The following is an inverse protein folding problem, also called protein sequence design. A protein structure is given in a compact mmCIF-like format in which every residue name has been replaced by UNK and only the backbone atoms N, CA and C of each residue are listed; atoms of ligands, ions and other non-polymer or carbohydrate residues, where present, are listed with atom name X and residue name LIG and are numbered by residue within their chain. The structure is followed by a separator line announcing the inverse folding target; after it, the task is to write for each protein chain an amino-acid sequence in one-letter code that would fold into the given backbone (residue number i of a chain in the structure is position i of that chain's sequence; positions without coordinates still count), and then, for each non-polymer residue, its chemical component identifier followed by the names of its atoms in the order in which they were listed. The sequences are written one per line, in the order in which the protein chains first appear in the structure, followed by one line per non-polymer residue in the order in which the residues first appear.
data_IF_822077020703
#
_entry.id   IF_822077020703
#
_cell.length_a   1.000
_cell.length_b   1.000
_cell.length_c   1.000
_cell.angle_alpha   90.00
_cell.angle_beta   90.00
_cell.angle_gamma   90.00
#
_symmetry.space_group_name_H-M   'P 1'
#
loop_
_entity.id
_entity.type
_entity.pdbx_description
1 polymer ?
#
# COMPACT_ATOMS: atom_id res chain seq x y z
N UNK A 1 7.52 -36.68 -3.87
CA UNK A 1 6.25 -35.96 -3.71
C UNK A 1 6.17 -34.73 -3.20
N UNK A 2 7.15 -34.22 -2.33
CA UNK A 2 6.83 -32.90 -1.91
C UNK A 2 7.25 -31.40 -2.65
N UNK A 3 7.80 -32.40 -3.59
CA UNK A 3 8.10 -30.85 -4.99
C UNK A 3 6.67 -31.24 -5.69
N UNK A 4 6.21 -31.90 -6.14
CA UNK A 4 5.22 -32.13 -7.32
C UNK A 4 3.90 -31.30 -6.78
N UNK A 5 3.51 -31.06 -5.52
CA UNK A 5 2.83 -30.23 -5.08
C UNK A 5 2.91 -29.28 -5.48
N UNK A 6 4.68 -28.37 -5.58
CA UNK A 6 5.07 -26.66 -5.79
C UNK A 6 4.87 -26.93 -7.41
N UNK A 7 5.42 -27.56 -8.16
CA UNK A 7 5.22 -27.63 -9.31
C UNK A 7 3.58 -27.83 -10.10
N UNK A 8 2.70 -28.45 -9.20
CA UNK A 8 1.47 -28.58 -9.63
C UNK A 8 1.00 -26.83 -9.55
N UNK A 9 1.26 -26.29 -8.12
CA UNK A 9 0.43 -25.04 -7.73
C UNK A 9 1.22 -24.11 -9.19
N UNK A 10 2.45 -24.11 -9.60
CA UNK A 10 3.14 -23.15 -10.26
C UNK A 10 2.79 -23.31 -11.28
N UNK A 11 2.35 -24.60 -12.42
CA UNK A 11 1.37 -24.86 -13.34
C UNK A 11 -0.07 -24.25 -13.58
N UNK A 12 -0.74 -24.18 -12.16
CA UNK A 12 -2.19 -23.67 -11.81
C UNK A 12 -1.95 -22.29 -11.81
N UNK A 13 -0.94 -21.24 -11.56
CA UNK A 13 -0.74 -20.01 -11.97
C UNK A 13 -1.11 -19.96 -13.31
N UNK A 14 0.43 -20.50 -14.07
CA UNK A 14 0.55 -20.80 -15.25
C UNK A 14 -1.01 -20.87 -16.44
N UNK A 15 -1.83 -21.80 -15.89
CA UNK A 15 -2.75 -21.96 -16.38
C UNK A 15 -4.01 -20.68 -16.56
N UNK A 16 -4.05 -20.66 -14.78
CA UNK A 16 -4.78 -19.70 -14.64
C UNK A 16 -4.42 -18.14 -15.63
N UNK A 17 -3.34 -17.93 -15.61
CA UNK A 17 -2.74 -16.74 -16.50
C UNK A 17 -3.22 -16.57 -17.51
N UNK A 18 -2.96 -17.49 -17.94
CA UNK A 18 -3.05 -17.84 -19.63
C UNK A 18 -4.45 -17.72 -19.95
N UNK A 19 -5.84 -18.86 -19.37
CA UNK A 19 -7.02 -18.80 -19.38
C UNK A 19 -7.62 -17.43 -18.90
N UNK A 20 -7.11 -16.68 -17.86
CA UNK A 20 -7.71 -15.21 -17.45
C UNK A 20 -7.60 -14.41 -18.29
N UNK A 21 -6.55 -13.86 -19.40
CA UNK A 21 -5.97 -12.97 -20.04
C UNK A 21 -7.19 -12.56 -21.15
N UNK A 22 -8.31 -11.61 -20.89
CA UNK A 22 -9.28 -11.06 -21.83
C UNK A 22 -8.88 -11.09 -23.25
N UNK A 23 -9.12 -11.92 -24.03
CA UNK A 23 -9.10 -12.01 -25.63
C UNK A 23 -9.73 -10.75 -26.23
N UNK A 24 -9.32 -9.45 -25.77
CA UNK A 24 -10.37 -8.12 -26.30
C UNK A 24 -9.73 -8.12 -28.13
N UNK A 25 -10.34 -7.89 -28.76
CA UNK A 25 -10.51 -7.81 -30.44
C UNK A 25 -10.21 -6.26 -30.23
N UNK A 26 -9.05 -6.22 -31.28
CA UNK A 26 -8.90 -4.58 -31.26
C UNK A 26 -10.01 -4.17 -32.02
N UNK A 27 -10.13 -2.83 -31.73
CA UNK A 27 -11.22 -2.51 -32.09
C UNK A 27 -12.54 -2.38 -31.87
N UNK A 28 -13.05 -2.89 -30.86
CA UNK A 28 -14.06 -3.70 -30.13
C UNK A 28 -14.50 -2.40 -29.18
N UNK A 29 -15.90 -1.98 -29.08
CA UNK A 29 -16.24 -1.21 -28.08
C UNK A 29 -16.78 -1.91 -26.96
N UNK A 30 -15.80 -1.67 -25.82
CA UNK A 30 -16.16 -2.51 -24.00
C UNK A 30 -16.80 -1.84 -23.51
N UNK A 31 -18.02 -1.99 -22.58
CA UNK A 31 -18.52 -1.42 -21.46
C UNK A 31 -18.12 -2.20 -20.83
N UNK A 32 -17.53 -1.50 -19.24
CA UNK A 32 -16.83 -2.36 -18.32
C UNK A 32 -17.86 -1.65 -17.13
N UNK A 33 -18.07 -2.66 -16.33
CA UNK A 33 -18.88 -1.67 -14.82
C UNK A 33 -18.06 -3.09 -14.16
N UNK A 34 -17.44 -1.75 -13.19
CA UNK A 34 -16.43 -2.25 -12.05
C UNK A 34 -16.77 -1.38 -10.78
N UNK A 35 -16.34 -1.96 -9.81
CA UNK A 35 -15.93 -1.48 -8.43
C UNK A 35 -14.63 -1.25 -8.71
N UNK A 36 -14.27 0.32 -8.29
CA UNK A 36 -13.06 0.87 -8.09
C UNK A 36 -12.22 0.20 -6.83
N UNK A 37 -11.40 -1.04 -6.84
CA UNK A 37 -10.76 -1.54 -5.81
C UNK A 37 -9.08 -0.92 -5.81
N UNK A 38 -8.76 0.22 -6.03
CA UNK A 38 -7.61 0.86 -5.85
C UNK A 38 -7.61 1.93 -6.23
N UNK A 39 -7.29 2.93 -5.66
CA UNK A 39 -6.96 4.30 -5.13
C UNK A 39 -6.75 4.98 -6.55
N UNK A 40 -7.40 6.22 -7.45
CA UNK A 40 -6.63 6.41 -8.38
C UNK A 40 -5.21 6.78 -8.50
N UNK A 41 -4.52 6.92 -9.71
CA UNK A 41 -3.44 8.09 -9.49
C UNK A 41 -3.87 9.23 -10.72
N UNK A 42 -3.46 10.08 -9.71
CA UNK A 42 -4.00 11.63 -10.25
C UNK A 42 -3.00 12.65 -10.95
N UNK A 43 -3.39 12.57 -12.05
CA UNK A 43 -2.25 13.95 -12.99
C UNK A 43 -3.05 15.02 -13.40
N UNK A 44 -2.38 15.88 -13.69
CA UNK A 44 -2.72 17.35 -14.02
C UNK A 44 -4.32 17.60 -14.37
N UNK A 45 -4.41 16.71 -15.59
CA UNK A 45 -5.53 16.65 -16.41
C UNK A 45 -6.14 15.18 -16.64
N UNK A 46 -5.77 14.31 -15.99
CA UNK A 46 -6.41 12.92 -16.26
C UNK A 46 -6.25 12.20 -15.07
N UNK A 47 -6.86 11.06 -14.83
CA UNK A 47 -6.69 10.08 -13.61
C UNK A 47 -6.70 8.81 -14.26
N UNK A 48 -5.39 8.30 -13.43
CA UNK A 48 -5.56 6.91 -13.78
C UNK A 48 -5.63 5.88 -13.69
N UNK A 49 -6.41 4.78 -13.91
CA UNK A 49 -7.14 3.88 -13.03
C UNK A 49 -6.63 2.26 -13.85
N UNK A 50 -6.62 1.04 -13.02
CA UNK A 50 -6.81 0.01 -14.03
C UNK A 50 -8.25 -0.68 -13.53
N UNK A 51 -8.77 -1.29 -14.85
CA UNK A 51 -10.42 -2.02 -15.01
C UNK A 51 -10.27 -3.10 -15.48
N UNK A 52 -10.01 -4.11 -14.33
CA UNK A 52 -10.39 -5.44 -14.95
C UNK A 52 -8.71 -5.63 -15.84
N UNK A 53 -7.50 -5.03 -14.93
CA UNK A 53 -6.05 -5.41 -15.68
C UNK A 53 -5.57 -4.76 -16.54
N UNK A 54 -6.41 -3.57 -17.35
CA UNK A 54 -6.70 -2.34 -18.72
C UNK A 54 -6.29 -1.60 -17.79
N UNK A 55 -5.14 -0.68 -18.32
CA UNK A 55 -5.08 1.10 -17.67
C UNK A 55 -5.40 1.71 -18.37
N UNK A 56 -6.48 2.72 -17.81
CA UNK A 56 -7.43 3.61 -18.57
C UNK A 56 -6.89 4.89 -17.79
N UNK A 57 -6.76 6.00 -18.63
CA UNK A 57 -6.46 7.33 -18.90
C UNK A 57 -8.20 8.36 -18.50
N UNK A 58 -9.14 8.57 -17.46
CA UNK A 58 -9.89 9.31 -17.93
C UNK A 58 -9.73 10.84 -17.31
N UNK A 59 -10.33 11.40 -17.94
CA UNK A 59 -10.40 12.89 -17.61
C UNK A 59 -10.32 12.81 -15.63
N UNK A 60 -9.70 14.51 -15.30
CA UNK A 60 -9.84 14.35 -14.42
C UNK A 60 -10.98 14.29 -13.43
N UNK A 61 -12.04 15.05 -14.16
CA UNK A 61 -13.41 15.13 -13.26
C UNK A 61 -15.05 14.27 -14.52
N UNK A 62 -15.69 13.69 -13.88
CA UNK A 62 -15.24 13.65 -11.85
C UNK A 62 -14.48 12.98 -11.40
N UNK A 63 -13.69 13.44 -10.50
CA UNK A 63 -13.18 12.49 -9.39
C UNK A 63 -13.74 11.43 -8.96
N UNK A 64 -13.15 10.17 -9.32
CA UNK A 64 -13.25 8.81 -8.89
C UNK A 64 -12.43 8.86 -7.74
N UNK A 65 -13.41 8.18 -7.06
CA UNK A 65 -12.93 7.55 -6.04
C UNK A 65 -12.61 6.15 -5.54
N UNK A 66 -11.99 5.50 -4.65
CA UNK A 66 -12.39 4.87 -3.95
C UNK A 66 -13.11 3.75 -3.33
N UNK A 67 -13.47 3.03 -3.65
CA UNK A 67 -14.92 1.91 -3.66
C UNK A 67 -15.96 2.40 -4.68
N UNK A 68 -16.21 3.64 -5.60
CA UNK A 68 -17.16 3.76 -6.28
C UNK A 68 -17.10 2.66 -7.30
N UNK A 69 -18.68 2.67 -7.61
CA UNK A 69 -19.05 1.84 -8.92
C UNK A 69 -19.13 2.58 -10.14
N UNK A 70 -17.96 2.51 -11.27
CA UNK A 70 -17.67 3.22 -12.37
C UNK A 70 -18.36 2.26 -13.38
N UNK A 71 -18.89 2.83 -14.82
CA UNK A 71 -19.40 2.31 -16.19
C UNK A 71 -18.71 3.42 -16.44
N UNK A 72 -17.70 2.24 -17.37
CA UNK A 72 -16.25 2.97 -18.53
C UNK A 72 -16.93 2.52 -19.66
N UNK A 73 -17.04 3.17 -20.96
CA UNK A 73 -16.85 2.78 -22.47
C UNK A 73 -15.81 2.95 -23.13
N UNK A 74 -14.70 1.86 -23.61
CA UNK A 74 -13.96 2.65 -24.40
C UNK A 74 -13.58 1.37 -25.80
N UNK A 75 -12.42 1.94 -26.16
CA UNK A 75 -12.16 1.42 -27.28
C UNK A 75 -10.98 0.24 -27.18
N UNK A 76 -10.80 -0.73 -27.21
CA UNK A 76 -9.54 -1.53 -27.05
C UNK A 76 -9.12 -1.12 -28.39
N UNK A 77 -7.22 -1.19 -28.21
CA UNK A 77 -6.88 -0.87 -29.08
C UNK A 77 -5.28 -1.33 -28.47
N UNK A 78 -4.52 -2.06 -28.49
CA UNK A 78 -3.41 -2.32 -28.64
C UNK A 78 -2.78 -2.93 -27.00
N UNK A 79 -3.83 -3.32 -26.51
CA UNK A 79 -4.17 -3.63 -25.16
C UNK A 79 -4.18 -2.72 -24.11
N UNK A 80 -4.52 -1.34 -24.95
CA UNK A 80 -4.78 -0.19 -23.59
C UNK A 80 -6.03 0.00 -24.32
N UNK A 81 -6.85 1.15 -23.41
CA UNK A 81 -8.29 1.26 -23.23
C UNK A 81 -7.96 2.81 -24.74
N UNK A 82 -8.52 3.24 -25.81
CA UNK A 82 -8.44 4.51 -26.66
C UNK A 82 -10.00 4.68 -25.97
N UNK A 83 -9.44 6.62 -26.12
CA UNK A 83 -11.18 7.10 -25.87
C UNK A 83 -12.02 6.57 -24.64
N UNK A 84 -11.55 6.20 -23.71
CA UNK A 84 -12.62 5.75 -22.47
C UNK A 84 -13.43 7.47 -22.19
N UNK A 85 -15.16 7.11 -22.44
CA UNK A 85 -15.65 7.40 -21.98
C UNK A 85 -16.39 7.25 -20.35
N UNK A 86 -16.59 8.04 -19.30
CA UNK A 86 -16.98 8.05 -18.23
C UNK A 86 -18.67 7.45 -18.47
N UNK A 87 -19.29 6.58 -18.09
CA UNK A 87 -21.14 6.92 -18.31
C UNK A 87 -21.50 6.91 -17.16
N UNK A 88 -21.31 6.77 -16.17
CA UNK A 88 -21.60 7.23 -15.07
C UNK A 88 -20.52 6.71 -13.94
N UNK A 89 -21.05 7.15 -12.43
CA UNK A 89 -20.45 7.22 -11.16
C UNK A 89 -21.45 6.53 -10.29
N UNK A 90 -21.88 5.61 -10.01
CA UNK A 90 -22.42 5.66 -8.44
C UNK A 90 -22.25 5.38 -7.42
N UNK A 91 -22.32 5.98 -6.20
CA UNK A 91 -21.86 6.32 -4.89
C UNK A 91 -22.56 5.24 -4.19
N UNK A 92 -21.57 4.65 -3.87
CA UNK A 92 -21.36 2.84 -3.15
C UNK A 92 -21.91 3.00 -1.69
N UNK A 93 -22.59 1.87 -1.85
CA UNK A 93 -23.67 1.31 -0.99
C UNK A 93 -22.80 0.65 0.33
N UNK A 94 -21.47 -0.02 0.31
CA UNK A 94 -20.46 -0.39 1.19
C UNK A 94 -20.66 0.93 2.09
N UNK A 95 -20.06 -0.31 3.31
CA UNK A 95 -19.08 0.64 4.89
C UNK A 95 -17.85 1.10 4.64
N UNK A 96 -17.68 0.35 4.43
CA UNK A 96 -15.89 0.87 4.15
C UNK A 96 -15.65 2.37 3.68
N UNK A 97 -16.22 2.63 2.36
CA UNK A 97 -15.81 4.01 1.70
C UNK A 97 -16.17 4.77 2.71
N UNK A 98 -18.07 4.57 3.70
CA UNK A 98 -17.92 5.84 4.35
C UNK A 98 -17.28 5.83 5.86
N UNK A 99 -17.05 4.74 6.28
CA UNK A 99 -16.14 4.99 7.35
C UNK A 99 -14.37 5.50 7.14
N UNK A 100 -13.97 5.46 5.68
CA UNK A 100 -12.72 5.88 4.84
C UNK A 100 -13.40 7.43 5.13
N UNK A 101 -13.89 8.06 4.33
CA UNK A 101 -14.74 9.51 4.74
C UNK A 101 -15.15 10.21 5.65
N UNK A 102 -15.29 9.73 6.50
CA UNK A 102 -15.11 9.95 7.94
C UNK A 102 -13.92 10.24 9.12
N UNK A 103 -13.35 9.10 8.47
CA UNK A 103 -11.92 9.51 9.07
C UNK A 103 -11.26 10.77 8.25
N UNK A 104 -11.31 10.77 6.79
CA UNK A 104 -11.03 11.78 6.16
C UNK A 104 -11.64 12.95 6.16
N UNK A 105 -12.64 12.91 6.83
CA UNK A 105 -13.33 14.53 7.00
C UNK A 105 -12.72 15.00 8.56
N UNK A 106 -12.77 14.57 9.59
CA UNK A 106 -12.23 14.33 10.76
C UNK A 106 -10.77 14.95 10.46
N UNK A 107 -9.64 14.28 9.93
CA UNK A 107 -8.01 14.73 9.86
C UNK A 107 -8.44 16.12 8.94
N UNK A 108 -9.41 16.08 7.84
CA UNK A 108 -9.29 17.58 7.00
C UNK A 108 -10.11 19.36 8.34
N UNK A 109 -11.31 18.63 8.84
CA UNK A 109 -11.46 19.58 10.02
C UNK A 109 -10.28 19.93 11.36
N UNK A 110 -9.75 18.68 11.43
CA UNK A 110 -8.82 19.00 12.88
C UNK A 110 -7.85 19.31 12.86
N UNK A 111 -6.49 19.17 11.71
CA UNK A 111 -5.16 19.40 11.44
C UNK A 111 -5.28 20.01 10.02
N UNK A 112 -4.19 21.04 10.11
CA UNK A 112 -3.67 21.71 8.98
C UNK A 112 -3.16 21.03 7.67
N UNK A 113 -3.39 21.30 6.16
CA UNK A 113 -3.00 20.82 5.34
C UNK A 113 -1.22 21.44 4.94
N UNK A 114 -0.21 20.50 5.11
CA UNK A 114 -0.33 19.37 4.26
C UNK A 114 -0.70 17.95 5.16
N UNK A 115 -0.75 18.23 6.29
CA UNK A 115 -0.75 17.46 7.81
C UNK A 115 -1.43 16.73 7.81
N UNK A 116 -2.78 17.06 7.53
CA UNK A 116 -4.11 16.24 7.64
C UNK A 116 -4.22 14.92 6.78
N UNK A 117 -3.98 15.47 5.09
CA UNK A 117 -3.40 14.51 4.30
C UNK A 117 -2.19 13.98 4.46
N UNK A 118 -1.28 13.86 5.05
CA UNK A 118 0.14 13.03 5.33
C UNK A 118 -0.34 12.21 6.05
N UNK A 119 -1.61 12.28 7.70
CA UNK A 119 -1.75 11.06 8.09
C UNK A 119 -3.09 10.46 7.68
N UNK A 120 -3.73 10.75 6.64
CA UNK A 120 -4.46 10.21 5.73
C UNK A 120 -4.05 9.17 4.94
N UNK A 121 -3.12 10.00 4.15
CA UNK A 121 -2.06 8.56 3.56
C UNK A 121 -1.44 7.47 4.27
N UNK A 122 -1.21 8.28 5.57
CA UNK A 122 -0.45 6.92 6.21
C UNK A 122 -1.14 5.79 7.20
N UNK A 123 -2.38 6.09 7.10
CA UNK A 123 -3.36 5.79 8.32
C UNK A 123 -4.52 4.80 7.51
N UNK A 124 -4.65 5.75 6.41
CA UNK A 124 -5.68 5.13 5.05
C UNK A 124 -5.37 4.76 3.78
N UNK A 125 -4.22 5.30 3.34
CA UNK A 125 -3.49 4.85 1.87
C UNK A 125 -4.10 6.13 1.12
N UNK A 126 -4.85 7.20 1.92
CA UNK A 126 -5.18 8.29 0.44
C UNK A 126 -4.27 8.63 0.29
N UNK A 127 -4.36 8.74 -1.22
CA UNK A 127 -3.28 9.14 -1.95
C UNK A 127 -3.96 10.35 -2.81
N UNK A 128 -5.67 10.66 -2.98
CA UNK A 128 -6.45 12.01 -3.39
C UNK A 128 -6.26 12.79 -2.46
N UNK A 129 -5.96 12.20 -1.47
CA UNK A 129 -6.25 13.83 -0.47
C UNK A 129 -4.69 14.38 -0.61
N UNK A 130 -3.89 14.23 -0.98
CA UNK A 130 -2.84 14.97 -1.27
C UNK A 130 -2.38 16.19 -2.19
N UNK A 131 -1.87 17.31 -1.88
CA UNK A 131 -1.40 18.35 -2.81
C UNK A 131 -0.73 18.05 -4.12
N UNK A 132 -0.84 17.96 -5.10
CA UNK A 132 0.00 17.65 -6.41
C UNK A 132 1.34 18.59 -5.96
N UNK A 133 1.84 19.65 -5.21
CA UNK A 133 2.59 19.76 -4.72
C UNK A 133 3.65 18.68 -3.94
N UNK A 134 2.83 18.47 -3.12
CA UNK A 134 3.01 17.97 -2.04
C UNK A 134 3.63 16.30 -1.97
N UNK A 135 2.76 15.91 -3.29
CA UNK A 135 2.88 14.70 -4.06
C UNK A 135 4.57 14.67 -5.05
N UNK A 136 4.52 15.87 -5.38
CA UNK A 136 5.70 15.81 -6.63
C UNK A 136 6.85 15.93 -5.69
N UNK A 137 6.97 16.27 -4.28
CA UNK A 137 7.95 16.50 -3.38
C UNK A 137 8.19 15.24 -2.96
N UNK A 138 6.90 14.57 -2.74
CA UNK A 138 7.73 13.17 -1.67
C UNK A 138 7.97 11.90 -3.02
N UNK A 139 7.53 12.58 -4.45
CA UNK A 139 8.47 11.66 -5.47
C UNK A 139 9.46 12.11 -5.57
N UNK A 140 9.93 13.63 -5.26
CA UNK A 140 11.47 13.35 -5.66
C UNK A 140 12.00 12.68 -4.75
N UNK A 141 12.15 13.61 -3.62
CA UNK A 141 12.90 12.32 -2.14
C UNK A 141 12.92 10.95 -2.66
N UNK A 142 12.06 10.32 -3.25
CA UNK A 142 12.47 8.92 -2.97
C UNK A 142 10.85 8.27 -1.64
N UNK A 143 10.43 9.14 -1.25
CA UNK A 143 9.56 8.59 -0.09
C UNK A 143 7.68 8.60 -0.20
N UNK A 144 7.60 9.06 -1.28
CA UNK A 144 6.22 8.62 -1.67
C UNK A 144 5.33 7.12 -1.67
N UNK A 145 6.30 6.29 -1.21
CA UNK A 145 6.00 4.60 -1.27
C UNK A 145 5.79 4.75 -0.12
N UNK A 146 6.29 5.77 1.25
CA UNK A 146 5.94 5.57 2.44
C UNK A 146 4.87 5.86 2.92
N UNK A 147 4.37 7.52 2.42
CA UNK A 147 3.09 7.72 2.68
C UNK A 147 1.89 7.14 2.02
N UNK A 148 1.89 6.63 0.76
CA UNK A 148 1.12 5.63 0.37
C UNK A 148 1.10 4.29 1.22
N UNK A 149 -0.15 3.51 1.36
CA UNK A 149 -0.41 2.48 2.21
C UNK A 149 0.54 1.05 1.56
N UNK A 150 1.48 1.13 2.74
CA UNK A 150 2.61 -0.11 2.21
C UNK A 150 2.41 -1.45 3.22
N UNK A 151 3.03 -2.10 2.31
CA UNK A 151 3.31 -3.49 3.36
C UNK A 151 3.88 -3.32 4.78
N UNK A 152 4.73 -2.20 5.08
CA UNK A 152 4.81 -2.12 6.24
C UNK A 152 3.78 -1.54 7.35
N UNK A 153 2.90 -0.62 6.57
CA UNK A 153 2.05 -0.25 7.29
C UNK A 153 1.24 -1.31 8.33
N UNK A 154 1.15 -2.80 7.15
CA UNK A 154 0.04 -3.60 7.76
C UNK A 154 0.75 -4.57 8.57
N UNK A 155 2.13 -4.20 8.62
CA UNK A 155 3.12 -4.74 9.52
C UNK A 155 2.94 -3.69 11.03
N UNK A 156 3.38 -2.68 10.89
CA UNK A 156 2.48 -2.03 12.11
C UNK A 156 1.17 -1.96 12.93
N UNK A 157 0.27 -2.25 12.39
CA UNK A 157 -1.25 -2.70 12.34
C UNK A 157 -1.44 -3.94 12.77
N UNK A 158 -0.49 -5.12 12.21
CA UNK A 158 -0.71 -6.25 12.46
C UNK A 158 0.45 -6.27 13.91
N UNK A 159 1.27 -5.65 14.51
CA UNK A 159 2.27 -5.25 15.78
C UNK A 159 1.25 -4.95 16.73
N UNK A 160 0.50 -3.39 16.42
CA UNK A 160 0.05 -2.64 17.35
C UNK A 160 -1.33 -3.65 17.69
N UNK A 161 -1.89 -4.14 16.80
CA UNK A 161 -3.06 -4.88 17.51
C UNK A 161 -2.62 -6.28 18.24
N UNK A 162 -1.59 -7.02 17.91
CA UNK A 162 -1.20 -8.10 18.20
C UNK A 162 -0.97 -7.32 19.67
N UNK A 163 0.24 -6.43 20.18
CA UNK A 163 0.42 -5.62 21.39
C UNK A 163 -0.44 -5.47 22.69
N UNK A 164 -1.62 -4.92 22.04
CA UNK A 164 -2.36 -4.37 22.94
C UNK A 164 -3.52 -5.43 23.00
N UNK A 165 -4.16 -6.63 22.00
CA UNK A 165 -4.71 -7.55 22.23
C UNK A 165 -4.70 -8.49 23.02
N UNK A 166 -3.03 -8.87 23.28
CA UNK A 166 -2.61 -9.87 24.13
C UNK A 166 -2.33 -9.47 25.60
N UNK A 167 -3.04 -8.43 26.04
CA UNK A 167 -2.63 -7.67 27.31
C UNK A 167 -4.21 -7.52 28.15
N UNK A 168 -5.35 -7.91 27.12
CA UNK A 168 -6.50 -8.11 27.58
C UNK A 168 -6.80 -9.86 27.17
N UNK A 169 -6.48 -9.89 26.05
CA UNK A 169 -7.15 -11.48 25.97
C UNK A 169 -6.27 -12.46 25.82
N UNK A 170 -6.03 -13.38 25.42
CA UNK A 170 -5.08 -14.89 25.42
C UNK A 170 -4.67 -14.86 23.88
N UNK A 171 -3.60 -15.21 23.90
CA UNK A 171 -2.94 -15.67 22.85
C UNK A 171 -4.01 -15.88 21.38
N UNK A 172 -4.92 -17.06 21.73
CA UNK A 172 -5.58 -17.98 20.80
C UNK A 172 -6.73 -17.06 20.29
N UNK A 173 -7.06 -16.14 20.78
CA UNK A 173 -8.26 -14.55 20.65
C UNK A 173 -7.56 -13.83 19.98
N UNK A 174 -6.26 -13.17 20.54
CA UNK A 174 -5.90 -12.45 19.91
C UNK A 174 -4.98 -12.39 18.64
N UNK A 175 -4.83 -13.69 18.02
CA UNK A 175 -4.36 -13.47 16.92
C UNK A 175 -5.43 -13.63 15.59
N UNK A 176 -6.59 -14.78 16.30
CA UNK A 176 -7.90 -14.27 14.76
C UNK A 176 -8.28 -13.04 15.07
N UNK A 177 -8.33 -12.56 16.50
CA UNK A 177 -8.70 -10.88 16.25
C UNK A 177 -7.83 -9.96 15.37
N UNK A 178 -6.75 -10.10 15.27
CA UNK A 178 -5.47 -9.20 14.91
C UNK A 178 -5.74 -9.24 13.76
N UNK A 179 -5.80 -10.95 12.99
CA UNK A 179 -6.15 -11.03 11.82
C UNK A 179 -7.06 -10.75 11.20
N UNK A 180 -8.31 -10.31 11.43
CA UNK A 180 -9.37 -9.49 11.33
C UNK A 180 -9.19 -8.07 11.28
N UNK A 181 -8.55 -7.65 12.03
CA UNK A 181 -7.81 -6.20 12.32
C UNK A 181 -7.25 -6.02 10.56
N UNK A 182 -5.92 -6.83 10.67
CA UNK A 182 -5.11 -7.15 9.47
C UNK A 182 -5.95 -7.07 8.24
N UNK A 183 -6.97 -7.62 7.80
CA UNK A 183 -7.57 -7.82 6.63
C UNK A 183 -9.00 -6.56 6.52
N UNK A 184 -9.20 -5.87 7.80
CA UNK A 184 -9.93 -4.79 7.55
C UNK A 184 -9.17 -3.87 7.12
N UNK A 185 -8.03 -3.65 7.59
CA UNK A 185 -7.27 -2.32 7.33
C UNK A 185 -7.18 -2.41 6.00
N UNK A 186 -6.84 -3.70 5.31
CA UNK A 186 -6.02 -4.13 3.70
C UNK A 186 -7.27 -3.48 2.81
N UNK A 187 -9.11 -3.73 3.55
CA UNK A 187 -9.96 -3.32 2.78
C UNK A 187 -9.90 -1.69 2.98
N UNK A 188 -9.84 -0.78 3.87
CA UNK A 188 -9.82 0.14 3.74
C UNK A 188 -8.86 1.09 3.12
N UNK A 189 -7.78 0.17 2.54
CA UNK A 189 -6.75 0.96 2.16
C UNK A 189 -6.46 0.55 0.91
N UNK A 190 -7.94 -0.15 0.19
CA UNK A 190 -8.12 -0.44 -1.08
C UNK A 190 -7.25 -2.04 -1.51
N UNK A 191 -6.83 -2.75 -1.03
CA UNK A 191 -6.05 -4.25 -1.52
C UNK A 191 -4.95 -3.75 -2.32
N UNK A 192 -4.39 -3.00 -2.20
CA UNK A 192 -3.06 -2.72 -3.34
C UNK A 192 -2.33 -3.75 -3.33
N UNK A 193 -1.67 -4.37 -4.06
CA UNK A 193 -0.47 -5.80 -4.13
C UNK A 193 0.43 -5.75 -3.17
N UNK A 194 1.33 -4.46 -2.75
CA UNK A 194 2.15 -4.66 -1.19
C UNK A 194 1.56 -4.93 0.01
N UNK A 195 0.35 -4.36 0.16
CA UNK A 195 -0.78 -4.54 1.42
C UNK A 195 -1.50 -6.11 1.80
N UNK A 196 -1.88 -6.67 0.24
CA UNK A 196 -2.31 -8.03 0.11
C UNK A 196 -1.43 -8.97 0.38
N UNK A 197 -0.47 -8.76 -0.15
CA UNK A 197 1.18 -9.42 0.26
C UNK A 197 1.08 -9.34 1.74
N UNK A 198 1.68 -8.67 2.30
CA UNK A 198 1.88 -8.13 3.66
C UNK A 198 0.67 -8.81 4.71
N UNK A 199 -0.56 -8.83 4.11
CA UNK A 199 -1.39 -9.34 4.92
C UNK A 199 -1.98 -11.11 4.96
N UNK A 200 -1.53 -11.52 3.29
CA UNK A 200 -1.05 -12.73 3.63
C UNK A 200 -0.13 -13.48 4.53
N UNK A 201 1.10 -12.52 4.57
CA UNK A 201 2.64 -12.78 4.74
C UNK A 201 2.16 -12.78 6.38
N UNK A 202 1.55 -11.74 6.98
CA UNK A 202 1.25 -12.03 8.66
C UNK A 202 -0.05 -13.14 8.56
N UNK A 203 -0.69 -13.27 7.88
CA UNK A 203 -1.18 -14.84 8.12
C UNK A 203 -0.89 -16.04 8.05
N UNK A 204 0.30 -16.18 7.64
CA UNK A 204 1.40 -17.39 7.53
C UNK A 204 2.04 -17.32 8.50
N UNK A 205 2.34 -16.17 9.05
CA UNK A 205 3.45 -16.04 9.96
C UNK A 205 2.33 -16.00 11.41
N UNK A 206 0.92 -15.71 11.68
CA UNK A 206 0.28 -16.07 12.77
C UNK A 206 0.11 -17.47 13.21
N UNK A 207 -0.34 -18.05 11.88
CA UNK A 207 -0.67 -19.40 11.68
C UNK A 207 0.41 -20.55 12.24
N UNK A 208 1.59 -20.29 11.42
CA UNK A 208 3.12 -20.65 11.65
C UNK A 208 3.20 -20.68 13.34
N UNK A 209 3.16 -19.71 13.84
CA UNK A 209 3.29 -19.53 15.30
C UNK A 209 2.53 -20.52 16.08
N UNK A 210 0.88 -20.33 15.95
CA UNK A 210 -0.10 -21.42 16.43
C UNK A 210 0.60 -22.56 16.35
N UNK A 211 0.77 -23.53 15.23
CA UNK A 211 1.26 -24.63 15.21
C UNK A 211 2.72 -24.71 15.55
N UNK A 212 3.36 -23.99 16.37
CA UNK A 212 4.43 -24.07 16.95
C UNK A 212 6.03 -24.34 16.07
N UNK A 213 5.46 -23.94 14.75
CA UNK A 213 6.82 -24.13 13.19
C UNK A 213 7.73 -22.68 13.50
N UNK A 214 8.73 -23.12 13.35
CA UNK A 214 9.33 -21.67 12.38
C UNK A 214 8.88 -21.35 10.74
N UNK A 215 9.11 -20.17 10.75
CA UNK A 215 8.46 -19.68 9.76
C UNK A 215 9.76 -19.31 8.97
N UNK A 216 9.96 -20.20 7.59
CA UNK A 216 11.09 -19.33 6.52
C UNK A 216 10.30 -18.32 5.98
N UNK A 217 11.13 -17.24 5.82
CA UNK A 217 10.56 -16.50 5.05
C UNK A 217 10.54 -16.18 3.43
N UNK A 218 11.68 -17.24 3.09
CA UNK A 218 11.42 -17.30 1.41
C UNK A 218 10.42 -18.01 1.47
N UNK A 219 10.20 -19.18 2.24
CA UNK A 219 8.90 -20.21 2.02
C UNK A 219 7.79 -19.49 1.80
N UNK A 220 7.82 -18.23 2.68
CA UNK A 220 6.22 -17.91 3.15
C UNK A 220 5.94 -16.77 1.90
N UNK A 221 6.91 -16.19 1.41
CA UNK A 221 7.20 -15.10 0.37
C UNK A 221 7.03 -15.86 -0.91
N UNK A 222 7.16 -17.49 -1.56
CA UNK A 222 6.48 -18.02 -2.42
C UNK A 222 5.54 -18.28 -2.33
N UNK A 223 5.16 -19.10 -1.13
CA UNK A 223 3.43 -19.17 -0.83
C UNK A 223 2.92 -18.19 -1.22
N UNK A 224 3.00 -16.72 -0.48
CA UNK A 224 2.13 -15.83 -0.75
C UNK A 224 2.51 -15.41 -2.44
N UNK A 225 3.36 -15.71 -3.16
CA UNK A 225 3.37 -14.88 -4.35
C UNK A 225 2.46 -16.13 -5.17
N UNK A 226 2.11 -17.13 -4.86
CA UNK A 226 1.37 -18.31 -5.94
C UNK A 226 0.42 -17.99 -5.51
N UNK A 227 -0.72 -17.68 -4.14
CA UNK A 227 -1.97 -17.33 -3.09
C UNK A 227 -2.32 -16.18 -3.94
N UNK A 228 -1.34 -15.35 -4.34
CA UNK A 228 -1.93 -13.97 -4.66
C UNK A 228 -1.98 -14.16 -6.43
N UNK A 229 -1.45 -14.93 -6.96
CA UNK A 229 -1.65 -15.16 -8.58
C UNK A 229 -2.59 -16.27 -8.73
N UNK A 230 -3.04 -17.26 -8.42
CA UNK A 230 -4.12 -18.17 -7.92
C UNK A 230 -5.25 -17.34 -7.90
N UNK A 231 -5.44 -15.94 -7.07
CA UNK A 231 -6.31 -15.73 -6.79
C UNK A 231 -6.35 -14.20 -7.68
N UNK A 232 -5.39 -13.46 -8.73
CA UNK A 232 -5.50 -12.43 -9.36
C UNK A 232 -4.69 -12.73 -10.26
N UNK A 233 -4.27 -13.42 -11.09
CA UNK A 233 -3.27 -13.24 -12.12
C UNK A 233 -2.89 -11.75 -13.15
N UNK A 234 -3.62 -11.40 -12.98
CA UNK A 234 -3.39 -9.75 -13.67
C UNK A 234 -1.84 -9.38 -13.01
N UNK A 235 -1.62 -9.40 -11.50
CA UNK A 235 -0.95 -8.85 -10.80
C UNK A 235 0.76 -9.38 -11.35
N UNK A 236 0.54 -10.41 -12.20
CA UNK A 236 1.94 -11.46 -12.83
C UNK A 236 2.38 -10.25 -13.84
N UNK A 237 2.28 -9.11 -14.76
CA UNK A 237 2.35 -8.02 -15.28
C UNK A 237 2.39 -6.45 -14.34
N UNK A 238 1.74 -6.56 -13.17
CA UNK A 238 1.51 -5.38 -12.22
C UNK A 238 2.92 -5.08 -11.91
N UNK A 239 3.29 -3.22 -12.21
CA UNK A 239 4.58 -2.47 -11.36
C UNK A 239 4.91 -3.12 -10.08
N UNK A 240 3.68 -2.86 -9.57
CA UNK A 240 3.51 -2.96 -8.29
C UNK A 240 3.12 -4.04 -6.93
N UNK A 241 2.55 -5.29 -8.00
CA UNK A 241 3.39 -6.40 -7.51
C UNK A 241 4.70 -6.66 -7.84
N UNK A 242 5.52 -6.28 -9.16
CA UNK A 242 6.74 -6.95 -8.88
C UNK A 242 7.79 -5.67 -8.21
N UNK A 243 7.67 -4.61 -7.63
CA UNK A 243 8.80 -3.93 -7.01
C UNK A 243 8.30 -4.49 -5.34
N UNK A 244 7.01 -5.07 -5.26
CA UNK A 244 6.62 -5.45 -3.87
C UNK A 244 7.59 -6.64 -3.98
N UNK A 245 7.36 -7.28 -4.76
CA UNK A 245 8.30 -8.99 -4.04
C UNK A 245 9.71 -8.95 -4.40
N UNK A 246 9.77 -7.96 -5.17
CA UNK A 246 11.40 -7.82 -5.31
C UNK A 246 12.41 -6.63 -4.10
N UNK A 247 11.26 -5.91 -3.67
CA UNK A 247 11.81 -5.14 -2.51
C UNK A 247 12.04 -6.14 -1.53
N UNK A 248 10.75 -6.68 -1.40
CA UNK A 248 10.84 -8.03 -0.14
C UNK A 248 11.93 -9.28 -0.28
N UNK A 249 12.17 -9.48 -1.24
CA UNK A 249 13.25 -10.69 -1.35
C UNK A 249 14.56 -9.72 -1.17
N UNK A 250 14.65 -8.51 -2.06
CA UNK A 250 16.22 -7.80 -1.76
C UNK A 250 16.25 -7.43 -0.01
N UNK A 251 15.30 -7.16 1.09
CA UNK A 251 15.29 -7.10 1.99
C UNK A 251 15.77 -8.30 3.08
N UNK A 252 15.48 -9.47 2.52
CA UNK A 252 15.67 -10.66 2.87
C UNK A 252 17.17 -10.91 2.81
N UNK A 253 17.87 -10.95 1.63
CA UNK A 253 18.93 -11.27 1.33
C UNK A 253 20.00 -9.81 1.73
N UNK A 254 19.74 -8.76 1.92
CA UNK A 254 20.77 -7.23 1.47
C UNK A 254 20.47 -6.91 3.45
N UNK A 255 19.29 -6.88 3.89
CA UNK A 255 19.21 -5.83 5.06
C UNK A 255 20.42 -6.20 6.07
N UNK A 256 20.38 -7.18 6.45
CA UNK A 256 21.35 -7.90 7.62
C UNK A 256 22.60 -7.47 7.69
N UNK A 257 23.29 -7.77 6.39
CA UNK A 257 24.51 -7.51 5.64
C UNK A 257 24.84 -5.91 5.66
N UNK A 258 23.91 -5.12 5.26
CA UNK A 258 24.08 -3.63 5.49
C UNK A 258 24.05 -2.98 6.81
N UNK A 259 23.40 -3.66 7.73
CA UNK A 259 22.55 -2.87 8.94
C UNK A 259 24.47 -3.71 9.97
N UNK A 260 25.07 -4.80 9.39
CA UNK A 260 26.44 -4.90 9.71
C UNK A 260 27.74 -4.15 9.38
N UNK A 261 27.37 -3.29 8.42
CA UNK A 261 28.79 -2.42 7.64
C UNK A 261 28.11 -1.09 8.45
N UNK A 262 26.89 -1.01 8.14
CA UNK A 262 26.03 0.94 9.01
C UNK A 262 26.04 0.95 10.70
N UNK A 263 27.17 0.06 11.25
CA UNK A 263 27.58 0.05 12.40
C UNK A 263 27.72 1.35 13.19
N UNK A 264 28.45 2.33 12.33
CA UNK A 264 28.31 3.67 12.66
C UNK A 264 27.37 4.80 13.34
N UNK A 265 25.67 4.23 12.81
CA UNK A 265 24.84 4.59 12.53
C UNK A 265 24.34 4.55 14.19
N UNK A 266 23.78 5.54 14.55
CA UNK A 266 22.73 5.12 15.71
C UNK A 266 21.52 3.86 15.41
N UNK A 267 20.96 3.12 16.11
CA UNK A 267 20.44 2.21 16.03
C UNK A 267 18.98 2.33 15.04
N UNK A 268 18.59 3.39 15.44
CA UNK A 268 17.20 4.20 15.21
C UNK A 268 17.72 4.52 13.90
N UNK A 269 18.38 5.12 13.33
CA UNK A 269 18.65 5.63 12.27
C UNK A 269 19.30 4.44 11.00
N UNK A 270 19.81 3.06 11.62
CA UNK A 270 20.82 2.02 11.48
C UNK A 270 19.45 1.60 10.60
N UNK A 271 18.65 1.39 11.00
CA UNK A 271 17.23 0.29 10.44
C UNK A 271 17.13 0.67 9.29
N UNK A 272 16.28 2.19 9.45
CA UNK A 272 15.43 2.82 8.08
C UNK A 272 16.59 2.92 7.07
N UNK A 273 17.99 3.51 7.39
CA UNK A 273 18.86 3.14 6.28
C UNK A 273 19.04 1.99 5.69
N UNK A 274 19.22 0.56 6.53
CA UNK A 274 19.35 -0.37 5.88
C UNK A 274 18.27 -0.97 5.08
N UNK A 275 17.32 -1.25 5.49
CA UNK A 275 15.91 -1.22 5.13
C UNK A 275 15.61 -0.87 3.82
N UNK A 276 16.12 0.74 3.41
CA UNK A 276 15.99 1.82 2.49
C UNK A 276 16.80 1.09 1.30
N UNK A 277 18.51 1.01 1.94
CA UNK A 277 19.21 0.92 1.00
C UNK A 277 19.32 -0.62 0.48
N UNK A 278 18.46 -1.81 1.45
CA UNK A 278 18.47 -3.06 0.78
C UNK A 278 17.15 -3.11 -0.29
N UNK A 279 16.35 -2.65 0.01
CA UNK A 279 15.14 -2.18 -1.02
C UNK A 279 15.80 -1.85 -2.32
N UNK A 280 16.52 -0.72 -2.07
CA UNK A 280 16.74 0.08 -3.65
C UNK A 280 18.25 -0.77 -4.25
N UNK A 281 18.30 -1.66 -3.82
CA UNK A 281 19.72 -2.34 -4.41
C UNK A 281 18.61 -3.28 -5.22
N UNK A 282 17.59 -4.09 -4.84
CA UNK A 282 16.62 -4.82 -5.86
C UNK A 282 15.70 -3.84 -6.77
N UNK A 283 15.42 -2.93 -6.03
CA UNK A 283 14.16 -2.09 -6.62
C UNK A 283 15.11 -1.18 -8.04
N UNK A 284 15.75 -0.41 -7.76
CA UNK A 284 16.21 0.74 -8.30
C UNK A 284 16.45 0.21 -9.92
N UNK A 285 17.07 -0.74 -10.39
CA UNK A 285 17.10 -1.10 -11.80
C UNK A 285 15.52 -0.81 -12.73
N UNK A 286 14.78 -1.48 -11.98
CA UNK A 286 13.31 -1.48 -12.73
C UNK A 286 12.57 0.00 -12.75
N UNK A 287 12.88 0.40 -11.39
CA UNK A 287 12.40 2.17 -11.32
C UNK A 287 13.27 2.75 -12.46
N UNK A 288 14.37 2.36 -13.08
CA UNK A 288 15.40 3.18 -13.68
C UNK A 288 14.63 2.74 -15.18
N UNK A 289 14.38 1.64 -15.36
CA UNK A 289 14.14 1.64 -16.47
C UNK A 289 12.51 1.55 -16.87
N UNK A 290 11.52 1.62 -15.80
CA UNK A 290 10.10 1.74 -16.38
C UNK A 290 10.15 3.45 -15.98
N UNK A 291 10.14 4.25 -15.23
CA UNK A 291 10.08 5.48 -15.19
C UNK A 291 11.59 6.73 -15.22
N UNK A 292 12.26 6.22 -15.29
CA UNK A 292 13.48 7.20 -15.66
C UNK A 292 14.24 7.82 -14.60
N UNK A 293 13.38 7.91 -13.20
CA UNK A 293 13.33 8.64 -12.29
C UNK A 293 13.93 7.64 -11.14
N UNK A 294 15.26 7.64 -10.18
CA UNK A 294 15.56 7.86 -9.41
C UNK A 294 16.83 8.60 -8.42
N UNK A 295 16.02 8.57 -7.21
CA UNK A 295 17.43 9.85 -6.10
C UNK A 295 17.97 9.18 -5.33
N UNK A 296 18.89 8.95 -5.81
CA UNK A 296 20.12 8.87 -4.87
C UNK A 296 20.16 8.66 -3.20
N UNK A 297 19.47 10.09 -2.50
CA UNK A 297 19.58 10.31 -1.36
C UNK A 297 18.78 9.51 -1.05
N UNK A 298 17.51 9.16 -1.76
CA UNK A 298 16.33 8.39 -0.66
C UNK A 298 16.69 7.58 0.42
N UNK A 299 17.98 7.04 0.53
CA UNK A 299 18.29 6.10 1.86
C UNK A 299 18.48 6.97 3.47
N UNK A 300 18.85 8.29 2.81
CA UNK A 300 19.36 8.94 3.86
C UNK A 300 17.99 9.63 4.06
N UNK A 301 17.36 10.34 3.26
CA UNK A 301 15.74 10.76 3.30
C UNK A 301 14.76 9.97 4.04
N UNK A 302 14.66 8.82 3.79
CA UNK A 302 14.02 7.56 4.41
C UNK A 302 14.71 7.32 6.06
N UNK A 303 15.74 7.54 6.18
CA UNK A 303 16.55 7.35 7.43
C UNK A 303 15.87 7.85 8.06
N UNK A 304 16.09 9.78 7.75
CA UNK A 304 15.73 10.87 8.95
C UNK A 304 13.59 10.44 9.08
N UNK A 305 13.14 9.90 8.35
CA UNK A 305 11.50 10.07 7.69
C UNK A 305 10.86 8.95 8.76
N UNK A 306 11.41 7.97 8.71
CA UNK A 306 10.80 6.33 8.74
C UNK A 306 10.33 6.24 9.98
N UNK A 307 11.10 6.71 10.86
CA UNK A 307 10.70 6.56 12.35
C UNK A 307 9.65 7.15 12.70
N UNK A 308 9.60 8.39 12.51
CA UNK A 308 7.96 8.87 12.88
C UNK A 308 6.81 7.74 11.99
N UNK A 309 7.18 7.31 10.98
CA UNK A 309 5.61 6.82 10.12
C UNK A 309 4.49 5.81 11.28
N UNK A 310 5.80 4.82 11.97
CA UNK A 310 4.97 4.02 13.01
C UNK A 310 4.18 5.11 13.79
N UNK A 311 4.32 5.74 14.94
CA UNK A 311 3.68 6.63 16.07
C UNK A 311 2.93 7.30 15.03
N UNK A 312 3.04 8.13 14.46
CA UNK A 312 1.62 8.96 12.85
C UNK A 312 0.89 7.90 12.89
N UNK A 313 1.22 6.61 12.57
CA UNK A 313 0.40 5.47 12.26
C UNK A 313 -0.83 5.27 13.34
N UNK A 314 0.11 5.46 14.70
CA UNK A 314 -0.90 4.56 15.94
C UNK A 314 -1.77 5.83 16.05
N UNK A 315 -1.04 7.05 16.23
CA UNK A 315 -1.83 7.82 17.11
C UNK A 315 -2.71 8.19 15.85
N UNK A 316 -2.64 8.69 14.64
CA UNK A 316 -3.63 9.20 13.71
C UNK A 316 -4.83 7.70 13.73
N UNK A 317 -4.35 6.42 13.69
CA UNK A 317 -5.46 5.59 13.96
C UNK A 317 -6.44 5.58 14.85
N UNK A 318 -5.66 5.82 16.34
CA UNK A 318 -6.55 5.99 17.33
C UNK A 318 -7.43 7.21 17.77
N UNK A 319 -6.98 8.29 17.21
CA UNK A 319 -7.54 9.47 17.02
C UNK A 319 -8.66 9.72 16.14
N UNK A 320 -8.30 8.90 14.80
CA UNK A 320 -9.56 8.91 14.13
C UNK A 320 -10.78 7.77 14.26
N UNK A 321 -10.44 6.81 15.15
CA UNK A 321 -11.65 5.73 16.21
C UNK A 321 -11.94 6.49 17.09
N UNK A 322 -11.43 7.25 17.78
CA UNK A 322 -11.95 8.11 18.43
C UNK A 322 -12.60 9.41 18.40
N UNK A 323 -12.47 10.07 17.18
CA UNK A 323 -12.43 11.08 16.91
C UNK A 323 -13.94 11.05 16.04
N UNK A 324 -14.29 9.88 15.28
CA UNK A 324 -15.51 9.59 14.73
C UNK A 324 -16.38 9.62 15.64
N UNK A 325 -16.23 8.91 17.41
CA UNK A 325 -16.89 8.83 18.50
C UNK A 325 -17.37 9.87 18.98
N UNK A 326 -15.95 10.39 19.68
CA UNK A 326 -15.84 11.85 20.34
C UNK A 326 -14.79 12.85 19.70
N UNK A 327 -15.36 13.54 19.06
CA UNK A 327 -14.83 14.31 18.13
C UNK A 327 -13.26 15.42 18.85
N UNK A 328 -14.09 15.85 20.23
CA UNK A 328 -12.58 16.72 21.35
C UNK A 328 -11.50 15.46 21.37
N UNK A 329 -11.99 14.61 21.93
CA UNK A 329 -10.77 13.59 22.38
C UNK A 329 -10.14 13.19 21.45
N UNK A 330 -10.64 12.71 20.27
CA UNK A 330 -9.91 12.16 18.37
C UNK A 330 -8.75 13.85 18.66
N UNK A 331 -9.25 14.82 18.58
CA UNK A 331 -8.65 16.09 18.04
C UNK A 331 -7.32 16.12 19.38
N UNK A 332 -7.49 15.86 20.25
CA UNK A 332 -6.37 15.82 21.46
C UNK A 332 -5.47 14.83 21.67
N UNK A 333 -5.74 13.77 21.14
CA UNK A 333 -4.80 12.95 20.47
C UNK A 333 -3.78 12.89 19.30
N UNK A 334 -4.55 13.36 18.13
CA UNK A 334 -4.40 13.84 17.04
C UNK A 334 -2.91 15.23 17.10
N UNK A 335 -3.15 15.83 17.88
CA UNK A 335 -2.15 17.28 18.25
C UNK A 335 -0.68 16.44 19.00
N UNK A 336 -0.41 15.78 19.04
CA UNK A 336 0.26 14.25 19.50
C UNK A 336 1.09 13.97 18.22
N UNK A 337 0.30 13.85 17.11
CA UNK A 337 1.17 13.67 15.78
C UNK A 337 1.71 14.71 15.13
N UNK A 338 1.41 16.11 15.71
CA UNK A 338 2.11 17.42 15.39
C UNK A 338 3.42 17.15 14.95
N UNK A 339 4.29 16.91 16.24
CA UNK A 339 5.27 17.27 15.88
C UNK A 339 6.74 16.26 15.21
N UNK A 340 5.85 15.01 14.71
CA UNK A 340 6.36 13.99 13.96
C UNK A 340 5.80 14.36 12.46
N UNK A 341 4.50 14.94 11.70
CA UNK A 341 4.15 15.36 10.52
C UNK A 341 5.00 16.58 10.09
N UNK A 342 5.19 17.97 11.26
CA UNK A 342 6.48 18.91 11.10
C UNK A 342 7.37 18.45 10.86
N UNK A 343 7.87 17.65 11.88
CA UNK A 343 9.55 16.68 11.21
C UNK A 343 9.51 16.40 9.68
N UNK A 344 8.76 15.01 9.55
CA UNK A 344 8.05 14.38 8.15
C UNK A 344 8.50 15.93 7.47
N UNK A 345 7.81 16.56 7.28
CA UNK A 345 7.61 17.85 6.41
C UNK A 345 8.73 18.52 6.13
N UNK A 346 8.86 18.55 6.91
CA UNK A 346 10.46 19.54 7.56
C UNK A 346 11.50 19.03 6.47
N UNK A 347 11.61 17.46 6.73
CA UNK A 347 12.65 17.12 6.03
C UNK A 347 11.99 16.62 4.25
N UNK A 348 11.67 16.55 4.20
CA UNK A 348 10.64 16.72 2.97
C UNK A 348 11.31 17.87 1.92
N UNK A 349 10.89 19.01 2.59
CA UNK A 349 11.20 20.39 2.32
C UNK A 349 12.55 20.58 2.33
N UNK A 350 13.62 20.48 3.05
CA UNK A 350 14.92 20.83 2.90
C UNK A 350 15.51 19.51 1.59
N UNK A 351 14.88 18.31 1.58
CA UNK A 351 15.75 17.65 0.06
C UNK A 351 14.69 18.04 -0.85
N UNK A 352 13.87 18.16 -1.34
CA UNK A 352 13.11 19.04 -2.10
C UNK A 352 13.58 20.20 -3.26
N UNK A 353 15.27 19.43 -3.78
CA UNK A 353 16.16 20.34 -4.85
C UNK A 353 15.57 19.10 -6.05
#
# INVERSE_FOLDING_TARGET
MRYALWIGLVLLVFARFITSQPTYIDGQKIRITTRISTEPTMSTFYQNLNLAGLKISLPRYPEIHYGDEVVVEAVVADKNLKDPVLISISETKSIFPKIRNLFLSFYGRNFPQPDASLIAGIVLGAKTSLSKDFWDSLTKTGTAHIVVASGMNVTFVAGFLMSVLVLFLKRKIAIPVALAGIWFYSALSGFDAPIVRAAIMGSVAFSAQELGRLLNAYKALFLTGLIMLIIVPQWLTDIGFILSFVATLSLMVFEKKIEKFAKFLPGFFKEGFATSLAAQIGVAPILFVTFGQFNILSPVINALVLWTIPPIMIIGALAGVIGVIFEPFGRLILYLAYPLTWWFIFIIRIFNF
#
